data_IF_327829166562
#
_entry.id   IF_327829166562
#
_cell.length_a   1.000
_cell.length_b   1.000
_cell.length_c   1.000
_cell.angle_alpha   90.00
_cell.angle_beta   90.00
_cell.angle_gamma   90.00
#
_symmetry.space_group_name_H-M   'P 1'
#
loop_
_entity.id
_entity.type
_entity.pdbx_description
1 polymer ?
#
# COMPACT_ATOMS: atom_id res chain seq x y z
N UNK A 1 -20.39 24.51 -11.70
CA UNK A 1 -18.90 24.10 -10.95
C UNK A 1 -18.67 23.83 -12.75
N UNK A 2 -17.23 24.24 -12.80
CA UNK A 2 -17.08 24.33 -14.09
C UNK A 2 -16.14 22.62 -14.13
N UNK A 3 -15.64 21.66 -14.65
CA UNK A 3 -15.50 20.21 -15.16
C UNK A 3 -13.98 19.99 -14.63
N UNK A 4 -13.21 21.62 -14.83
CA UNK A 4 -12.10 21.46 -14.76
C UNK A 4 -11.50 21.37 -12.92
N UNK A 5 -12.73 22.28 -12.43
CA UNK A 5 -12.54 21.80 -10.27
C UNK A 5 -13.31 20.92 -10.54
N UNK A 6 -14.07 20.42 -11.12
CA UNK A 6 -14.46 19.07 -10.70
C UNK A 6 -13.00 17.87 -10.19
N UNK A 7 -12.62 17.76 -11.85
CA UNK A 7 -11.45 17.09 -11.96
C UNK A 7 -10.42 17.14 -10.94
N UNK A 8 -10.29 18.37 -10.96
CA UNK A 8 -9.33 18.88 -9.97
C UNK A 8 -9.33 18.27 -8.26
N UNK A 9 -10.35 18.50 -7.93
CA UNK A 9 -11.40 18.30 -6.93
C UNK A 9 -11.13 16.61 -7.06
N UNK A 10 -11.23 16.10 -7.25
CA UNK A 10 -11.26 14.45 -7.91
C UNK A 10 -9.62 13.83 -7.66
N UNK A 11 -9.28 14.58 -8.21
CA UNK A 11 -7.28 14.47 -8.07
C UNK A 11 -7.20 14.40 -6.81
N UNK A 12 -7.14 14.95 -6.22
CA UNK A 12 -7.15 15.92 -4.13
C UNK A 12 -7.72 14.52 -3.71
N UNK A 13 -8.50 14.22 -3.84
CA UNK A 13 -9.08 12.66 -2.85
C UNK A 13 -8.71 11.33 -3.46
N UNK A 14 -8.31 11.06 -5.05
CA UNK A 14 -7.76 10.06 -5.43
C UNK A 14 -6.26 10.50 -4.37
N UNK A 15 -5.98 11.39 -4.53
CA UNK A 15 -4.00 11.32 -3.94
C UNK A 15 -4.27 11.42 -2.53
N UNK A 16 -5.32 11.64 -2.07
CA UNK A 16 -5.50 11.88 -0.62
C UNK A 16 -5.90 9.68 -0.10
N UNK A 17 -6.81 9.07 -0.99
CA UNK A 17 -6.61 7.63 -0.76
C UNK A 17 -5.69 7.44 -1.09
N UNK A 18 -4.63 7.39 -1.79
CA UNK A 18 -3.40 6.64 -1.77
C UNK A 18 -2.86 7.03 -0.86
N UNK A 19 -2.90 8.56 -0.15
CA UNK A 19 -2.20 7.85 1.54
C UNK A 19 -2.59 7.85 2.01
N UNK A 20 -4.14 7.57 2.57
CA UNK A 20 -4.86 6.70 2.88
C UNK A 20 -4.34 5.26 3.40
N UNK A 21 -4.17 4.57 2.05
CA UNK A 21 -3.81 3.05 2.14
C UNK A 21 -2.15 3.13 2.55
N UNK A 22 -1.03 4.07 2.33
CA UNK A 22 0.10 3.82 2.78
C UNK A 22 -0.11 4.35 4.04
N UNK A 23 -0.71 5.17 5.12
CA UNK A 23 -0.99 4.91 6.34
C UNK A 23 -1.54 3.83 7.07
N UNK A 24 -1.69 2.71 6.09
CA UNK A 24 -2.03 1.34 6.96
C UNK A 24 -0.62 0.64 6.38
N UNK A 25 0.22 0.82 5.84
CA UNK A 25 1.58 0.24 5.48
C UNK A 25 2.15 0.75 6.70
N UNK A 26 2.42 1.65 7.41
CA UNK A 26 3.14 2.27 8.65
C UNK A 26 2.88 1.66 9.89
N UNK A 27 1.01 1.14 10.04
CA UNK A 27 0.64 0.70 11.08
C UNK A 27 0.88 -1.25 10.68
N UNK A 28 0.44 -1.89 9.56
CA UNK A 28 0.70 -3.67 9.69
C UNK A 28 1.68 -4.09 9.86
N UNK A 29 3.14 -3.16 8.61
CA UNK A 29 3.99 -3.84 8.89
C UNK A 29 4.56 -3.98 10.06
N UNK A 30 5.18 -2.76 10.95
CA UNK A 30 5.50 -3.05 12.36
C UNK A 30 4.79 -4.23 13.23
N UNK A 31 3.37 -4.13 13.37
CA UNK A 31 2.98 -4.83 14.18
C UNK A 31 3.08 -5.97 13.81
N UNK A 32 3.00 -6.77 12.68
CA UNK A 32 3.16 -8.11 12.26
C UNK A 32 4.48 -7.94 12.34
N UNK A 33 5.76 -7.46 12.12
CA UNK A 33 6.65 -7.61 12.31
C UNK A 33 7.20 -7.90 13.67
N UNK A 34 6.70 -7.40 14.35
CA UNK A 34 6.90 -7.54 16.53
C UNK A 34 6.23 -8.82 16.66
N UNK A 35 4.89 -8.74 16.54
CA UNK A 35 4.86 -10.34 16.47
C UNK A 35 5.44 -11.71 15.87
N UNK A 36 5.89 -11.45 15.22
CA UNK A 36 6.88 -12.40 14.08
C UNK A 36 7.98 -12.63 14.89
N UNK A 37 8.82 -11.20 15.63
CA UNK A 37 9.95 -11.18 16.27
C UNK A 37 9.73 -11.67 17.25
N UNK A 38 8.44 -11.98 18.44
CA UNK A 38 8.30 -12.26 19.69
C UNK A 38 7.86 -14.00 19.40
N UNK A 39 7.74 -14.49 18.73
CA UNK A 39 7.74 -15.94 18.07
C UNK A 39 8.94 -16.17 17.99
N UNK A 40 9.84 -16.11 17.04
CA UNK A 40 11.55 -15.90 17.06
C UNK A 40 12.04 -16.03 18.41
N UNK A 41 12.19 -14.77 18.86
CA UNK A 41 12.55 -14.56 20.22
C UNK A 41 12.60 -16.25 21.12
N UNK A 42 11.06 -17.02 20.98
CA UNK A 42 10.90 -18.23 21.88
C UNK A 42 10.87 -19.39 21.17
N UNK A 43 11.80 -19.42 20.15
CA UNK A 43 11.82 -20.88 19.48
C UNK A 43 13.11 -21.31 20.29
N UNK A 44 13.57 -21.78 21.48
CA UNK A 44 13.52 -22.54 21.94
C UNK A 44 12.63 -23.37 22.74
N UNK A 45 11.53 -22.50 23.34
CA UNK A 45 10.55 -23.12 23.54
C UNK A 45 9.68 -23.80 23.07
N UNK A 46 9.61 -23.23 21.65
CA UNK A 46 8.71 -23.60 20.74
C UNK A 46 8.95 -25.33 20.56
N UNK A 47 10.14 -26.04 20.38
CA UNK A 47 11.33 -27.09 20.08
C UNK A 47 10.51 -27.93 21.32
N UNK A 48 9.68 -27.76 22.30
CA UNK A 48 9.31 -28.65 23.37
C UNK A 48 8.17 -28.39 23.38
N UNK A 49 7.12 -27.91 23.09
CA UNK A 49 5.97 -27.99 21.96
C UNK A 49 5.66 -29.64 22.12
N UNK A 50 4.14 -29.69 22.26
CA UNK A 50 3.38 -30.50 21.81
C UNK A 50 3.32 -30.28 20.55
N UNK A 51 2.89 -31.39 19.86
CA UNK A 51 1.87 -31.15 18.44
C UNK A 51 1.29 -30.13 17.56
N UNK A 52 0.51 -30.24 18.99
CA UNK A 52 -0.92 -29.04 18.63
C UNK A 52 -0.41 -27.90 18.74
N UNK A 53 0.42 -27.12 20.00
CA UNK A 53 1.23 -26.10 20.24
C UNK A 53 1.96 -25.90 18.83
N UNK A 54 2.37 -26.98 18.34
CA UNK A 54 3.31 -26.62 17.09
C UNK A 54 2.77 -26.26 16.08
N UNK A 55 2.11 -26.94 15.40
CA UNK A 55 1.03 -26.76 14.61
C UNK A 55 0.32 -24.87 14.65
N UNK A 56 0.01 -25.04 15.67
CA UNK A 56 -0.70 -23.25 15.94
C UNK A 56 0.37 -22.47 15.92
N UNK A 57 1.59 -22.72 16.14
CA UNK A 57 2.41 -21.59 15.74
C UNK A 57 2.93 -21.64 14.63
N UNK A 58 2.92 -22.45 13.90
CA UNK A 58 3.39 -22.87 12.24
C UNK A 58 2.13 -21.94 11.21
N UNK A 59 0.87 -21.75 11.59
CA UNK A 59 -0.02 -21.32 11.36
C UNK A 59 0.21 -19.62 11.63
N UNK A 60 0.19 -19.09 12.80
CA UNK A 60 0.33 -18.35 13.24
C UNK A 60 1.33 -16.94 12.17
N UNK A 61 2.83 -18.02 12.21
CA UNK A 61 4.05 -17.35 11.69
C UNK A 61 3.19 -17.40 10.04
N UNK A 62 3.35 -18.34 9.17
CA UNK A 62 2.65 -18.46 7.65
C UNK A 62 2.01 -17.22 7.62
N UNK A 63 0.54 -17.01 8.59
CA UNK A 63 -0.53 -15.62 7.98
C UNK A 63 0.23 -14.93 8.13
N UNK A 64 0.97 -14.52 9.62
CA UNK A 64 2.12 -13.24 9.69
C UNK A 64 3.14 -13.02 8.02
N UNK A 65 3.92 -13.70 7.82
CA UNK A 65 4.93 -14.21 6.87
C UNK A 65 3.69 -13.33 5.43
N UNK A 66 2.54 -13.96 4.82
CA UNK A 66 1.90 -13.57 4.29
C UNK A 66 1.65 -12.49 3.98
N UNK A 67 1.04 -11.61 5.59
CA UNK A 67 0.82 -10.53 5.93
C UNK A 67 1.81 -9.17 5.69
N UNK A 68 2.87 -9.78 5.90
CA UNK A 68 4.30 -8.93 5.55
C UNK A 68 4.72 -8.72 4.42
N UNK A 69 4.20 -9.85 3.56
CA UNK A 69 4.55 -10.03 2.03
C UNK A 69 3.61 -8.97 1.10
N UNK A 70 2.00 -9.07 1.43
CA UNK A 70 1.37 -8.37 0.47
C UNK A 70 0.99 -6.96 1.16
N UNK A 71 1.69 -6.74 2.44
CA UNK A 71 1.93 -5.23 2.70
C UNK A 71 3.08 -4.73 2.10
N UNK A 72 4.07 -5.44 2.24
CA UNK A 72 5.07 -4.40 1.22
C UNK A 72 5.13 -4.52 -0.02
N UNK A 73 4.34 -5.17 -0.83
CA UNK A 73 3.60 -5.14 -2.20
C UNK A 73 3.07 -4.06 -2.44
N UNK A 74 1.90 -3.87 -1.30
CA UNK A 74 1.07 -2.22 -1.72
C UNK A 74 2.19 -1.11 -1.14
N UNK A 75 3.42 -1.40 -0.24
CA UNK A 75 4.18 0.05 -0.38
C UNK A 75 4.98 0.35 -1.82
N UNK A 76 4.87 -0.85 -2.65
CA UNK A 76 6.08 -0.43 -4.04
C UNK A 76 5.75 0.88 -4.52
N UNK A 77 6.03 1.86 -5.16
CA UNK A 77 5.28 2.94 -5.95
C UNK A 77 4.98 2.31 -7.33
N UNK A 78 3.42 2.74 -7.31
CA UNK A 78 2.81 2.10 -9.13
C UNK A 78 3.19 3.48 -9.63
N UNK A 79 4.21 3.53 -10.14
CA UNK A 79 4.21 4.91 -11.42
C UNK A 79 3.86 4.44 -12.98
N UNK A 80 2.81 4.93 -13.50
CA UNK A 80 2.61 4.04 -15.03
C UNK A 80 2.93 5.80 -15.47
N UNK A 81 3.99 5.89 -16.57
CA UNK A 81 4.36 6.92 -17.76
C UNK A 81 2.91 7.55 -18.11
N UNK A 82 2.87 9.20 -17.86
CA UNK A 82 1.89 9.33 -18.69
C UNK A 82 2.93 10.60 -19.35
N UNK A 83 3.17 10.31 -20.52
CA UNK A 83 4.08 10.69 -21.50
C UNK A 83 3.20 12.35 -21.65
N UNK A 84 4.32 13.31 -21.66
CA UNK A 84 3.69 14.65 -21.72
C UNK A 84 2.84 15.29 -21.41
N UNK A 85 2.19 14.55 -20.17
CA UNK A 85 1.90 15.28 -18.72
C UNK A 85 2.34 16.61 -18.45
N UNK A 86 1.86 17.47 -18.42
CA UNK A 86 2.35 18.94 -17.39
C UNK A 86 1.69 19.01 -15.75
N UNK A 87 1.08 17.94 -15.44
CA UNK A 87 0.85 18.10 -14.14
C UNK A 87 1.37 16.72 -13.57
N UNK A 88 1.65 15.79 -13.78
CA UNK A 88 2.63 14.51 -13.54
C UNK A 88 3.72 14.86 -13.30
N UNK A 89 4.64 14.65 -11.76
CA UNK A 89 6.07 14.87 -12.14
C UNK A 89 6.64 13.79 -13.26
N UNK A 90 6.51 12.70 -13.29
CA UNK A 90 7.38 12.46 -14.40
C UNK A 90 7.35 12.50 -15.64
N UNK A 91 6.32 12.96 -15.98
CA UNK A 91 6.10 13.47 -17.47
C UNK A 91 6.22 14.72 -17.68
N UNK A 92 6.25 15.89 -16.58
CA UNK A 92 7.02 17.02 -16.22
C UNK A 92 8.89 16.38 -15.61
N UNK A 93 9.27 15.82 -16.00
CA UNK A 93 10.82 15.64 -15.44
C UNK A 93 11.43 14.61 -17.13
N UNK A 94 10.31 14.15 -17.26
CA UNK A 94 10.86 14.02 -19.39
C UNK A 94 10.68 15.10 -19.71
N UNK A 95 10.86 15.97 -19.66
CA UNK A 95 10.61 17.76 -20.14
C UNK A 95 12.10 18.55 -19.37
N UNK A 96 12.35 18.95 -20.46
CA UNK A 96 13.94 20.26 -20.08
C UNK A 96 13.04 21.49 -19.49
N UNK A 97 13.32 22.41 -18.72
CA UNK A 97 12.69 23.45 -18.09
C UNK A 97 12.01 24.58 -19.15
N UNK A 98 12.68 24.38 -20.26
CA UNK A 98 12.66 25.37 -21.46
C UNK A 98 11.01 24.71 -22.24
N UNK A 99 11.20 23.24 -22.01
CA UNK A 99 10.07 22.99 -22.96
C UNK A 99 9.15 22.86 -21.95
N UNK A 100 9.25 22.51 -20.59
CA UNK A 100 7.38 22.65 -19.83
C UNK A 100 7.20 24.20 -20.05
N UNK A 101 7.80 25.50 -19.53
CA UNK A 101 7.11 26.61 -19.75
C UNK A 101 6.82 26.68 -20.57
N UNK A 102 7.39 26.19 -21.80
CA UNK A 102 6.53 26.56 -23.38
C UNK A 102 5.52 26.10 -23.42
N UNK A 103 5.46 24.56 -23.00
CA UNK A 103 4.05 23.68 -22.90
C UNK A 103 2.67 24.20 -22.10
N UNK A 104 3.41 25.03 -20.71
CA UNK A 104 2.65 25.55 -19.79
C UNK A 104 1.95 26.72 -20.44
N UNK A 105 2.58 27.60 -20.98
CA UNK A 105 2.59 29.56 -21.41
C UNK A 105 1.42 29.11 -23.12
N UNK A 106 1.34 27.23 -23.38
CA UNK A 106 0.68 27.27 -24.72
C UNK A 106 -0.57 26.44 -24.27
N UNK A 107 -0.55 25.89 -23.03
CA UNK A 107 -1.59 24.55 -22.66
C UNK A 107 -3.28 25.46 -22.72
N UNK A 108 -4.14 24.49 -23.84
CA UNK A 108 -5.28 24.87 -23.92
C UNK A 108 -6.06 24.12 -22.60
N UNK A 109 -7.04 25.09 -22.47
CA UNK A 109 -8.44 24.39 -21.28
C UNK A 109 -8.46 22.89 -21.59
N UNK A 110 -8.54 22.25 -23.07
CA UNK A 110 -8.65 20.89 -23.70
C UNK A 110 -7.91 20.12 -23.19
N UNK A 111 -6.67 20.34 -23.17
CA UNK A 111 -5.28 19.64 -23.18
C UNK A 111 -5.29 19.94 -21.39
N UNK A 112 -5.42 20.77 -20.61
CA UNK A 112 -5.68 20.43 -19.85
C UNK A 112 -6.38 19.83 -19.15
N UNK A 113 -7.76 19.62 -19.11
CA UNK A 113 -8.97 19.05 -19.05
C UNK A 113 -8.80 17.16 -19.49
N UNK A 114 -7.83 17.35 -20.56
CA UNK A 114 -7.60 15.46 -20.54
C UNK A 114 -6.52 14.91 -20.05
N UNK A 115 -5.62 16.42 -19.61
CA UNK A 115 -4.43 15.57 -18.75
C UNK A 115 -4.85 15.16 -17.39
N UNK A 116 -5.85 16.23 -16.52
CA UNK A 116 -7.29 15.77 -15.64
C UNK A 116 -7.82 14.55 -15.35
N UNK A 117 -8.10 13.87 -16.75
CA UNK A 117 -8.69 13.00 -16.97
C UNK A 117 -7.84 11.44 -16.67
N UNK A 118 -7.01 12.00 -17.62
CA UNK A 118 -5.90 11.05 -17.17
C UNK A 118 -5.57 10.57 -16.33
N UNK A 119 -5.15 11.66 -15.47
CA UNK A 119 -4.80 11.37 -14.10
C UNK A 119 -5.75 10.40 -13.18
N UNK A 120 -6.71 11.73 -12.95
CA UNK A 120 -7.63 10.93 -12.24
C UNK A 120 -7.89 9.11 -12.64
N UNK A 121 -7.87 8.89 -13.85
CA UNK A 121 -8.31 7.45 -14.33
C UNK A 121 -6.90 6.36 -13.79
N UNK A 122 -5.79 7.04 -13.97
CA UNK A 122 -4.49 6.37 -13.31
C UNK A 122 -4.15 6.24 -11.99
N UNK A 123 -4.82 7.48 -11.26
CA UNK A 123 -4.98 7.52 -9.87
C UNK A 123 -6.33 6.58 -9.34
N UNK A 124 -7.03 6.64 -10.19
CA UNK A 124 -8.15 5.78 -9.32
C UNK A 124 -7.51 3.99 -9.47
N UNK A 125 -7.16 3.45 -10.83
CA UNK A 125 -6.23 2.48 -10.28
C UNK A 125 -5.39 2.04 -9.38
N UNK A 126 -4.18 3.09 -9.25
CA UNK A 126 -3.35 3.07 -7.93
C UNK A 126 -4.24 2.93 -7.07
N UNK A 127 -5.10 3.63 -6.36
CA UNK A 127 -5.89 3.59 -5.30
C UNK A 127 -6.59 1.92 -5.09
N UNK A 128 -7.15 1.63 -6.22
CA UNK A 128 -7.79 0.22 -5.98
C UNK A 128 -6.87 -0.60 -5.86
N UNK A 129 -5.48 -0.97 -6.61
CA UNK A 129 -4.84 -1.90 -6.63
C UNK A 129 -3.90 -1.93 -4.81
N UNK A 130 -3.75 -0.72 -4.10
CA UNK A 130 -3.17 -0.06 -3.05
C UNK A 130 -4.11 -1.27 -1.81
N UNK A 131 -5.33 -0.47 -2.22
CA UNK A 131 -6.79 -0.94 -1.24
C UNK A 131 -6.70 -2.71 -1.25
N UNK A 132 -7.04 -3.08 -2.44
CA UNK A 132 -6.61 -4.38 -2.83
C UNK A 132 -5.38 -5.55 -1.66
N UNK A 133 -4.13 -4.43 -2.25
CA UNK A 133 -3.04 -5.21 -0.87
C UNK A 133 -3.30 -5.37 0.31
N UNK A 134 -3.68 -3.71 0.66
CA UNK A 134 -3.88 -3.57 1.85
C UNK A 134 -4.77 -4.06 2.89
N UNK A 135 -6.17 -4.67 2.11
CA UNK A 135 -6.92 -5.50 2.35
C UNK A 135 -6.35 -6.79 2.65
N UNK A 136 -6.02 -6.87 1.69
CA UNK A 136 -5.70 -8.81 2.06
C UNK A 136 -4.23 -8.92 3.16
N UNK A 137 -3.52 -7.99 3.21
CA UNK A 137 -2.63 -7.93 4.60
C UNK A 137 -3.16 -8.22 5.75
N UNK A 138 -4.38 -6.97 5.71
CA UNK A 138 -5.30 -6.73 6.79
C UNK A 138 -6.31 -8.03 7.40
N UNK A 139 -6.59 -8.32 6.53
CA UNK A 139 -6.87 -10.31 6.59
C UNK A 139 -5.95 -11.38 6.98
N UNK A 140 -4.93 -11.31 6.95
CA UNK A 140 -4.00 -12.25 7.36
C UNK A 140 -3.14 -12.27 8.60
N UNK A 141 -3.24 -10.47 8.58
CA UNK A 141 -2.79 -10.26 10.05
C UNK A 141 -3.74 -10.51 11.47
N UNK A 142 -5.39 -9.88 10.66
CA UNK A 142 -6.13 -10.72 11.72
C UNK A 142 -6.60 -11.93 11.96
N UNK A 143 -6.38 -12.96 11.02
CA UNK A 143 -6.01 -14.67 10.80
C UNK A 143 -5.10 -14.91 12.10
N UNK A 144 -3.84 -14.30 12.08
CA UNK A 144 -2.76 -14.97 12.94
C UNK A 144 -3.11 -14.46 14.26
N UNK A 145 -3.80 -13.26 14.39
CA UNK A 145 -3.48 -12.85 15.72
C UNK A 145 -4.33 -14.08 16.88
N UNK A 146 -5.60 -14.26 16.72
CA UNK A 146 -5.81 -15.58 17.61
C UNK A 146 -4.94 -16.56 17.93
N UNK A 147 -4.57 -16.95 16.60
CA UNK A 147 -3.01 -18.49 16.53
C UNK A 147 -1.84 -17.27 17.20
N UNK A 148 -1.34 -16.79 17.07
CA UNK A 148 -0.80 -16.03 17.52
C UNK A 148 -0.49 -15.99 19.52
N UNK A 149 -1.61 -15.10 19.51
CA UNK A 149 -2.00 -15.51 21.28
C UNK A 149 -2.39 -16.51 21.94
N UNK A 150 -2.54 -17.55 21.22
CA UNK A 150 -2.96 -19.08 21.33
C UNK A 150 -1.69 -19.33 21.53
N UNK A 151 -0.54 -19.62 21.07
CA UNK A 151 0.83 -19.80 20.40
C UNK A 151 1.37 -19.12 22.16
N UNK A 152 1.24 -17.92 22.13
CA UNK A 152 2.35 -17.31 23.27
C UNK A 152 1.53 -18.14 24.77
N UNK A 153 0.55 -18.38 24.62
CA UNK A 153 -0.29 -19.03 26.19
C UNK A 153 0.38 -20.08 25.96
N UNK A 154 0.29 -21.06 24.95
CA UNK A 154 1.06 -22.22 25.48
C UNK A 154 2.68 -22.74 25.39
N UNK A 155 3.25 -21.57 25.19
CA UNK A 155 4.80 -21.39 25.72
C UNK A 155 4.66 -20.50 26.63
N UNK A 156 3.85 -19.82 27.29
CA UNK A 156 4.35 -19.50 29.09
C UNK A 156 3.68 -20.81 29.67
N UNK A 157 3.05 -21.41 29.45
CA UNK A 157 2.36 -22.62 30.15
C UNK A 157 3.84 -23.42 30.35
#
# INVERSE_FOLDING_TARGET
MNQIDLLEKELIRLLFWIRAADSRVSLILPIATAMLAVLAAMTSKITEMNGFGYAVTIIATIALIISIVLIAVASFPRVKASTGSVIFFVGITELTFSEYKQKINHLTEEQYLEDLFNQCYINAQIVNTKFFWVKQSLSFLFLSAPFWLLSIYLLLR
#
